data_IF_928982887661
#
_entry.id   IF_928982887661
#
_cell.length_a   1.000
_cell.length_b   1.000
_cell.length_c   1.000
_cell.angle_alpha   90.00
_cell.angle_beta   90.00
_cell.angle_gamma   90.00
#
_symmetry.space_group_name_H-M   'P 1'
#
loop_
_entity.id
_entity.type
_entity.pdbx_description
1 polymer ?
#
# COMPACT_ATOMS: atom_id res chain seq x y z
N UNK A 1 -8.56 -19.54 35.45
CA UNK A 1 -8.34 -20.32 34.43
C UNK A 1 -9.09 -19.59 33.65
N UNK A 2 -8.44 -19.59 32.38
CA UNK A 2 -8.63 -18.73 30.97
C UNK A 2 -9.74 -19.28 30.01
N UNK A 3 -10.88 -17.81 30.01
CA UNK A 3 -11.80 -18.29 29.65
C UNK A 3 -10.88 -17.38 27.95
N UNK A 4 -11.57 -17.94 27.04
CA UNK A 4 -10.90 -17.91 25.63
C UNK A 4 -11.23 -16.48 25.16
N UNK A 5 -10.19 -15.94 24.20
CA UNK A 5 -10.55 -14.58 23.46
C UNK A 5 -11.89 -14.46 22.30
N UNK A 6 -12.37 -13.05 22.52
CA UNK A 6 -13.04 -12.53 21.55
C UNK A 6 -13.06 -12.83 20.84
N UNK A 7 -14.25 -13.88 20.21
CA UNK A 7 -15.05 -13.98 19.24
C UNK A 7 -15.15 -13.42 18.52
N UNK A 8 -14.57 -11.70 17.87
CA UNK A 8 -14.79 -11.08 16.87
C UNK A 8 -14.70 -11.64 15.54
N UNK A 9 -15.82 -11.92 15.08
CA UNK A 9 -16.31 -12.12 13.54
C UNK A 9 -15.27 -10.55 12.93
N UNK A 10 -14.13 -10.71 12.43
CA UNK A 10 -13.41 -9.98 11.76
C UNK A 10 -13.10 -10.04 10.70
N UNK A 11 -14.87 -9.62 9.69
CA UNK A 11 -14.68 -9.33 8.22
C UNK A 11 -14.18 -8.08 7.88
N UNK A 12 -12.92 -7.57 8.16
CA UNK A 12 -12.12 -6.77 8.01
C UNK A 12 -11.55 -6.95 7.00
N UNK A 13 -11.59 -5.77 5.79
CA UNK A 13 -10.87 -6.22 4.46
C UNK A 13 -9.64 -6.62 4.74
N UNK A 14 -8.74 -6.76 4.06
CA UNK A 14 -7.48 -7.38 3.72
C UNK A 14 -7.11 -6.80 3.43
N UNK A 15 -6.17 -5.54 4.14
CA UNK A 15 -5.21 -4.78 3.57
C UNK A 15 -3.54 -4.91 3.90
N UNK A 16 -2.77 -4.78 2.95
CA UNK A 16 -1.55 -4.97 2.97
C UNK A 16 -0.42 -3.76 2.68
N UNK A 17 0.08 -3.57 3.66
CA UNK A 17 0.75 -2.40 3.51
C UNK A 17 2.22 -2.45 3.24
N UNK A 18 2.79 -1.60 1.89
CA UNK A 18 4.26 -1.97 1.67
C UNK A 18 5.12 -0.54 2.11
N UNK A 19 6.43 -0.73 3.12
CA UNK A 19 7.04 0.14 3.39
C UNK A 19 7.97 0.32 3.40
N UNK A 20 9.20 1.40 3.44
CA UNK A 20 10.25 1.26 3.32
C UNK A 20 10.81 2.32 2.94
N UNK A 21 12.07 2.67 2.37
CA UNK A 21 12.98 3.85 2.26
C UNK A 21 12.76 4.68 0.76
N UNK A 22 12.65 5.64 1.18
CA UNK A 22 12.42 6.72 -0.92
C UNK A 22 13.55 5.49 -1.59
N UNK A 23 13.39 5.42 -2.83
CA UNK A 23 13.81 4.67 -3.81
C UNK A 23 14.24 3.01 -3.09
N UNK A 24 13.73 2.65 -2.56
CA UNK A 24 13.26 1.15 -2.54
C UNK A 24 13.19 0.42 -3.47
N UNK A 25 12.64 0.90 -4.35
CA UNK A 25 11.64 -0.31 -5.80
C UNK A 25 10.30 -0.53 -4.69
N UNK A 26 9.51 0.08 -3.81
CA UNK A 26 8.12 0.08 -3.21
C UNK A 26 7.14 -0.09 -4.40
N UNK A 27 7.11 0.66 -5.38
CA UNK A 27 6.71 1.19 -6.45
C UNK A 27 6.65 -0.15 -7.34
N UNK A 28 7.55 -0.52 -7.63
CA UNK A 28 7.67 -1.62 -8.59
C UNK A 28 6.74 -2.95 -7.72
N UNK A 29 7.33 -3.00 -6.64
CA UNK A 29 6.61 -4.12 -6.08
C UNK A 29 5.40 -4.17 -5.97
N UNK A 30 4.91 -3.14 -6.01
CA UNK A 30 2.97 -3.03 -5.78
C UNK A 30 2.55 -3.36 -6.90
N UNK A 31 3.45 -2.61 -8.13
CA UNK A 31 3.08 -2.98 -9.50
C UNK A 31 3.23 -4.69 -10.02
N UNK A 32 3.71 -5.60 -9.23
CA UNK A 32 4.16 -6.89 -9.52
C UNK A 32 2.90 -6.97 -8.66
N UNK A 33 2.52 -6.89 -7.94
CA UNK A 33 1.53 -7.57 -6.69
C UNK A 33 -0.13 -7.23 -7.62
N UNK A 34 0.09 -6.23 -8.47
CA UNK A 34 -0.94 -6.14 -8.99
C UNK A 34 -1.37 -6.96 -10.31
N UNK A 35 -0.25 -7.08 -10.59
CA UNK A 35 -0.35 -8.76 -12.08
C UNK A 35 -0.48 -9.73 -11.53
N UNK A 36 -0.30 -10.12 -10.21
CA UNK A 36 -0.97 -11.57 -9.65
C UNK A 36 -2.23 -11.44 -9.05
N UNK A 37 -2.37 -10.76 -8.06
CA UNK A 37 -3.60 -10.12 -7.68
C UNK A 37 -4.80 -9.09 -7.91
N UNK A 38 -5.98 -9.79 -7.91
CA UNK A 38 -7.03 -8.45 -7.71
C UNK A 38 -6.85 -7.83 -7.14
N UNK A 39 -6.10 -6.85 -6.45
CA UNK A 39 -6.13 -5.88 -5.90
C UNK A 39 -6.16 -4.50 -6.25
N UNK A 40 -6.46 -3.37 -5.45
CA UNK A 40 -6.46 -1.96 -5.57
C UNK A 40 -5.59 -1.34 -4.96
N UNK A 41 -4.31 -0.61 -6.13
CA UNK A 41 -3.01 0.17 -5.23
C UNK A 41 -3.83 1.75 -4.91
N UNK A 42 -3.36 1.47 -3.55
CA UNK A 42 -3.75 3.12 -2.63
C UNK A 42 -2.15 3.60 -2.43
N UNK A 43 -2.01 4.87 -3.29
CA UNK A 43 -1.18 5.62 -3.07
C UNK A 43 -0.90 6.17 -1.40
N UNK A 44 0.35 5.82 -0.70
CA UNK A 44 0.24 6.51 0.88
C UNK A 44 1.82 7.03 0.91
N UNK A 45 2.56 8.25 -0.13
CA UNK A 45 3.27 9.18 0.12
C UNK A 45 2.31 10.50 -0.07
N UNK A 46 3.01 11.05 1.06
CA UNK A 46 1.95 12.39 1.10
C UNK A 46 2.98 13.45 0.16
N UNK A 47 4.12 12.95 -0.54
CA UNK A 47 4.89 14.05 -1.53
C UNK A 47 3.72 13.79 -2.64
N UNK A 48 3.32 13.00 -3.21
CA UNK A 48 2.36 12.28 -4.42
C UNK A 48 1.47 13.25 -4.95
N UNK A 49 0.54 13.94 -3.72
CA UNK A 49 -0.49 14.57 -3.40
C UNK A 49 -0.11 16.20 -4.06
N UNK A 50 0.68 16.80 -4.38
CA UNK A 50 0.79 17.88 -5.37
C UNK A 50 0.70 17.62 -6.83
N UNK A 51 -0.51 18.57 -7.10
CA UNK A 51 -0.14 18.57 -9.01
C UNK A 51 0.47 19.37 -9.45
N UNK A 52 0.93 19.54 -10.46
CA UNK A 52 1.78 20.10 -11.29
C UNK A 52 3.86 20.25 -10.81
N UNK A 53 3.91 19.10 -10.12
CA UNK A 53 5.29 18.62 -10.10
C UNK A 53 5.74 17.42 -10.43
N UNK A 54 5.37 17.14 -11.81
CA UNK A 54 5.47 15.90 -12.45
C UNK A 54 7.57 15.60 -12.20
N UNK A 55 8.05 16.30 -12.54
CA UNK A 55 9.95 16.18 -13.02
C UNK A 55 10.67 15.77 -11.65
N UNK A 56 10.06 16.77 -10.05
CA UNK A 56 10.77 16.43 -9.26
C UNK A 56 10.42 15.34 -8.01
N UNK A 57 9.08 14.50 -8.59
CA UNK A 57 8.68 13.76 -7.74
C UNK A 57 8.45 12.35 -8.31
N UNK A 58 9.25 12.29 -9.40
CA UNK A 58 9.03 10.93 -10.26
C UNK A 58 7.78 10.36 -9.95
N UNK A 59 6.64 10.74 -10.81
CA UNK A 59 5.29 10.32 -11.02
C UNK A 59 5.94 9.60 -12.12
N UNK A 60 5.62 8.06 -12.28
CA UNK A 60 5.76 7.12 -13.65
C UNK A 60 4.33 7.87 -14.54
N UNK A 61 4.81 8.30 -15.45
CA UNK A 61 4.10 8.47 -16.70
C UNK A 61 3.77 7.41 -17.27
#
# INVERSE_FOLDING_TARGET
MIDKADTTSTDKPLIIAITGPTASGKTDLAMQLTKHFPIELINMDSAQVYRDMDIGTAKIT
#
